data_IF_943868215746
#
_entry.id   IF_943868215746
#
_cell.length_a   1.000
_cell.length_b   1.000
_cell.length_c   1.000
_cell.angle_alpha   90.00
_cell.angle_beta   90.00
_cell.angle_gamma   90.00
#
_symmetry.space_group_name_H-M   'P 1'
#
loop_
_entity.id
_entity.type
_entity.pdbx_description
1 polymer ?
#
# COMPACT_ATOMS: atom_id res chain seq x y z
N UNK A 1 14.14 -7.80 -5.90
CA UNK A 1 13.72 -7.39 -4.71
C UNK A 1 14.33 -6.72 -3.86
N UNK A 2 15.47 -6.91 -3.23
CA UNK A 2 15.99 -5.83 -2.80
C UNK A 2 15.82 -4.35 -3.14
N UNK A 3 16.28 -3.83 -4.65
CA UNK A 3 15.87 -2.84 -5.30
C UNK A 3 14.64 -2.19 -5.21
N UNK A 4 13.54 -2.78 -5.48
CA UNK A 4 12.30 -2.32 -5.20
C UNK A 4 11.95 -1.96 -3.33
N UNK A 5 12.59 -2.95 -2.65
CA UNK A 5 12.21 -2.43 -1.31
C UNK A 5 13.09 -1.18 -1.05
N UNK A 6 14.52 -1.20 -1.25
CA UNK A 6 15.02 0.15 -0.99
C UNK A 6 14.38 1.08 -1.82
N UNK A 7 14.25 1.42 -3.06
CA UNK A 7 13.08 2.66 -3.29
C UNK A 7 11.76 2.34 -2.51
N UNK A 8 11.04 1.76 -2.27
CA UNK A 8 9.70 1.78 -1.43
C UNK A 8 10.54 2.62 0.27
N UNK A 9 11.59 1.92 0.46
CA UNK A 9 11.97 2.73 1.48
C UNK A 9 12.35 4.21 1.36
N UNK A 10 13.14 4.71 0.55
CA UNK A 10 13.51 6.33 0.09
C UNK A 10 11.95 6.91 -0.17
N UNK A 11 10.96 6.47 -0.98
CA UNK A 11 9.76 7.03 -0.82
C UNK A 11 8.96 7.38 0.00
N UNK A 12 8.91 6.03 1.09
CA UNK A 12 8.66 5.89 2.31
C UNK A 12 8.74 7.32 3.17
N UNK A 13 10.24 7.65 3.15
CA UNK A 13 11.21 8.50 4.13
C UNK A 13 10.64 10.02 3.76
N UNK A 14 10.91 10.05 2.29
CA UNK A 14 10.50 11.35 1.89
C UNK A 14 8.81 11.95 2.13
N UNK A 15 8.12 10.24 1.98
CA UNK A 15 6.14 10.96 2.08
C UNK A 15 5.94 11.22 3.34
N UNK A 16 7.11 10.68 4.28
CA UNK A 16 7.00 10.65 6.12
C UNK A 16 7.46 12.39 6.29
N UNK A 17 8.34 13.07 5.49
CA UNK A 17 9.23 14.13 5.81
C UNK A 17 8.54 15.54 4.83
N UNK A 18 7.24 15.15 4.17
CA UNK A 18 6.58 15.86 3.40
C UNK A 18 7.32 15.82 2.50
N UNK A 19 8.63 15.51 1.63
CA UNK A 19 9.26 16.30 0.81
C UNK A 19 8.81 15.34 -0.76
N UNK A 20 7.67 14.72 -1.04
CA UNK A 20 7.56 13.60 -1.95
C UNK A 20 7.50 14.58 -2.85
N UNK A 21 7.88 14.82 -4.34
CA UNK A 21 7.49 15.18 -5.80
C UNK A 21 6.66 14.84 -6.00
N UNK A 22 5.76 16.01 -7.12
CA UNK A 22 4.59 15.23 -7.53
C UNK A 22 4.87 14.33 -8.58
N UNK A 23 6.07 14.35 -8.92
CA UNK A 23 6.51 13.19 -10.04
C UNK A 23 6.29 11.56 -9.46
N UNK A 24 6.64 11.49 -8.47
CA UNK A 24 6.63 10.38 -7.46
C UNK A 24 5.28 9.67 -6.67
N UNK A 25 4.52 10.49 -6.81
CA UNK A 25 3.11 10.58 -6.83
C UNK A 25 2.40 10.00 -7.84
N UNK A 26 2.54 10.12 -9.46
CA UNK A 26 2.05 9.95 -10.29
C UNK A 26 2.13 8.85 -11.07
N UNK A 27 1.65 8.34 -12.05
CA UNK A 27 2.20 6.82 -12.77
C UNK A 27 1.75 5.72 -12.06
N UNK A 28 1.29 5.53 -10.82
CA UNK A 28 0.76 4.47 -10.54
C UNK A 28 -0.21 3.70 -10.68
N UNK A 29 -0.49 2.33 -11.15
CA UNK A 29 -1.23 1.54 -11.69
C UNK A 29 -2.64 0.53 -11.01
N UNK A 30 -1.97 0.48 -9.46
CA UNK A 30 -2.20 -0.47 -8.61
C UNK A 30 -1.82 0.27 -7.29
N UNK A 31 -2.88 0.56 -6.49
CA UNK A 31 -2.64 0.83 -4.70
C UNK A 31 -2.23 -0.40 -4.17
N UNK A 32 -1.40 -0.84 -2.86
CA UNK A 32 -1.82 -1.46 -2.12
C UNK A 32 -2.26 -0.57 -0.84
N UNK A 33 -2.69 -1.32 0.25
CA UNK A 33 -3.56 -0.34 1.42
C UNK A 33 -3.20 -1.70 2.18
N UNK A 34 -2.37 -1.46 3.23
CA UNK A 34 -2.35 -2.39 4.46
C UNK A 34 -2.88 -2.32 5.38
N UNK A 35 -4.72 -2.83 5.19
CA UNK A 35 -5.29 -2.65 6.39
C UNK A 35 -4.78 -3.15 8.19
N UNK A 36 -3.91 -3.21 8.19
CA UNK A 36 -3.06 -4.03 9.42
C UNK A 36 -3.90 -3.83 10.61
N UNK A 37 -4.58 -2.71 10.70
CA UNK A 37 -4.65 -2.39 12.43
C UNK A 37 -6.38 -2.03 12.69
N UNK A 38 -7.13 -1.85 11.31
CA UNK A 38 -8.68 -1.30 11.14
C UNK A 38 -10.06 -2.32 11.64
N UNK A 39 -9.20 -3.61 11.06
CA UNK A 39 -10.02 -4.43 11.28
C UNK A 39 -10.70 -5.23 10.45
N UNK A 40 -11.09 -6.01 9.21
CA UNK A 40 -11.95 -5.92 8.50
C UNK A 40 -11.77 -7.13 7.01
N UNK A 41 -12.53 -8.31 7.27
CA UNK A 41 -12.03 -9.21 6.38
C UNK A 41 -12.33 -9.01 4.94
N UNK A 42 -13.45 -8.20 4.76
CA UNK A 42 -13.74 -7.13 3.29
C UNK A 42 -13.82 -5.84 3.18
N UNK A 43 -13.01 -5.24 2.56
CA UNK A 43 -12.83 -3.97 1.87
C UNK A 43 -13.41 -3.69 0.51
N UNK A 44 -14.33 -2.07 0.48
CA UNK A 44 -14.90 -1.74 -0.53
C UNK A 44 -13.94 -0.53 -0.37
N UNK A 45 -12.74 0.00 -1.41
CA UNK A 45 -11.86 0.86 -1.65
C UNK A 45 -12.60 1.70 -2.55
N UNK A 46 -12.51 2.94 -2.94
CA UNK A 46 -13.02 3.62 -3.38
C UNK A 46 -11.74 4.07 -4.66
N UNK A 47 -11.52 3.68 -5.87
CA UNK A 47 -9.96 3.28 -6.64
C UNK A 47 -10.18 4.86 -6.83
N UNK A 48 -8.95 5.68 -6.49
CA UNK A 48 -8.49 7.01 -7.31
C UNK A 48 -7.86 6.79 -8.81
N UNK A 49 -8.79 7.48 -9.59
CA UNK A 49 -8.26 7.17 -10.98
C UNK A 49 -6.98 7.88 -11.15
N UNK A 50 -6.01 7.83 -12.13
CA UNK A 50 -6.30 6.38 -13.42
C UNK A 50 -5.64 4.93 -12.43
N UNK A 51 -5.65 4.63 -11.22
CA UNK A 51 -5.38 3.68 -11.01
C UNK A 51 -6.53 2.42 -11.67
N UNK A 52 -6.25 1.19 -11.54
CA UNK A 52 -7.40 0.32 -12.29
C UNK A 52 -7.57 -0.96 -11.17
N UNK A 53 -6.71 -0.87 -10.12
CA UNK A 53 -7.20 -1.91 -8.58
C UNK A 53 -6.70 -1.54 -7.45
N UNK A 54 -7.51 -1.35 -6.30
CA UNK A 54 -7.04 -1.60 -5.22
C UNK A 54 -6.54 -2.64 -4.36
N UNK A 55 -5.42 -3.13 -3.95
CA UNK A 55 -4.88 -4.24 -3.41
C UNK A 55 -5.08 -4.40 -1.71
N UNK A 56 -6.39 -4.69 -0.83
CA UNK A 56 -6.18 -4.48 0.42
C UNK A 56 -5.77 -5.80 1.03
N UNK A 57 -4.71 -5.42 1.70
CA UNK A 57 -3.51 -6.57 2.45
C UNK A 57 -4.36 -6.96 4.25
N UNK A 58 -5.00 -8.02 4.13
CA UNK A 58 -5.38 -7.70 6.10
C UNK A 58 -4.28 -8.84 6.70
N UNK A 59 -4.35 -8.62 7.79
CA UNK A 59 -3.77 -9.13 9.48
C UNK A 59 -3.76 -10.57 8.65
N UNK A 60 -3.01 -11.42 8.54
CA UNK A 60 -2.76 -12.47 8.90
C UNK A 60 -3.59 -13.48 9.82
N UNK A 61 -4.57 -14.25 8.95
CA UNK A 61 -5.90 -14.92 10.65
C UNK A 61 -4.33 -16.44 10.75
N UNK A 62 -4.08 -16.10 11.96
CA UNK A 62 -3.32 -17.64 12.14
C UNK A 62 -4.50 -18.50 12.38
N UNK A 63 -5.28 -19.06 11.67
CA UNK A 63 -5.99 -20.47 11.74
C UNK A 63 -5.06 -21.70 12.68
N UNK A 64 -4.54 -21.34 13.31
CA UNK A 64 -4.18 -22.67 14.36
C UNK A 64 -5.31 -23.44 14.34
N UNK A 65 -5.24 -24.18 13.62
CA UNK A 65 -5.64 -26.24 13.44
C UNK A 65 -4.40 -26.64 14.97
N UNK A 66 -5.20 -26.83 15.93
CA UNK A 66 -4.99 -27.95 16.91
C UNK A 66 -3.28 -28.58 16.69
#
# INVERSE_FOLDING_TARGET
>A
MLEISREMGELAKLAREGKLKPDQMQGGCISISSLGGIGGTYFTPIINAPEVAIMGVASRRQHCYL
#
